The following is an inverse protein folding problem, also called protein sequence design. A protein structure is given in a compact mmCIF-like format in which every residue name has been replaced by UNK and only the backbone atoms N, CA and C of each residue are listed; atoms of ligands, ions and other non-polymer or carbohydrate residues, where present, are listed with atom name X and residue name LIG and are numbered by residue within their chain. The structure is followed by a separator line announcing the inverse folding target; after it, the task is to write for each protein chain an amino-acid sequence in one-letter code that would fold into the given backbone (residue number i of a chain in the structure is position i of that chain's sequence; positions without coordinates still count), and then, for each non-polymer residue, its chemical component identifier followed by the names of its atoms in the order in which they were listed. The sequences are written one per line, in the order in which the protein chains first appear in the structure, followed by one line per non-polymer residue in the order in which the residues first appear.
data_IF_060131499222
#
_entry.id   IF_060131499222
#
_cell.length_a   1.000
_cell.length_b   1.000
_cell.length_c   1.000
_cell.angle_alpha   90.00
_cell.angle_beta   90.00
_cell.angle_gamma   90.00
#
_symmetry.space_group_name_H-M   'P 1'
#
loop_
_entity.id
_entity.type
_entity.pdbx_description
1 polymer ?
#
# COMPACT_ATOMS: atom_id res chain seq x y z
N UNK A 1 6.29 -16.21 -15.32
CA UNK A 1 7.02 -15.65 -14.64
C UNK A 1 6.21 -14.93 -14.05
N UNK A 2 5.98 -14.54 -12.68
CA UNK A 2 5.42 -13.75 -11.77
C UNK A 2 6.18 -12.89 -11.57
N UNK A 3 5.94 -11.40 -11.45
CA UNK A 3 7.10 -10.37 -10.84
C UNK A 3 5.60 -10.03 -10.29
N UNK A 4 6.21 -9.67 -8.73
CA UNK A 4 6.04 -9.29 -7.79
C UNK A 4 6.62 -8.00 -7.23
N UNK A 5 6.16 -6.71 -7.43
CA UNK A 5 6.36 -5.66 -6.36
C UNK A 5 6.29 -5.29 -5.20
N UNK A 6 7.29 -4.71 -4.51
CA UNK A 6 6.80 -4.11 -3.21
C UNK A 6 6.82 -2.68 -3.67
N UNK A 7 5.87 -1.93 -2.95
CA UNK A 7 5.94 -0.51 -2.61
C UNK A 7 5.89 0.02 -1.44
N UNK A 8 6.59 0.38 -0.71
CA UNK A 8 6.64 1.18 0.65
C UNK A 8 5.94 3.08 0.77
N UNK A 9 5.53 3.51 1.25
CA UNK A 9 4.73 4.71 1.07
C UNK A 9 4.68 5.02 2.86
N UNK A 10 5.84 5.91 3.00
CA UNK A 10 5.98 6.70 4.45
C UNK A 10 4.57 7.59 4.44
N UNK A 11 4.00 8.48 4.99
CA UNK A 11 2.72 9.41 4.91
C UNK A 11 2.34 9.90 6.48
N UNK A 12 1.77 11.16 6.28
CA UNK A 12 1.13 11.90 7.08
C UNK A 12 -0.47 10.84 7.79
N UNK A 13 -1.19 10.28 8.85
CA UNK A 13 -1.84 9.66 9.49
C UNK A 13 -3.26 9.83 8.65
N UNK A 14 -3.65 10.87 8.74
CA UNK A 14 -4.61 11.56 7.76
C UNK A 14 -4.54 11.09 6.21
N UNK A 15 -3.38 11.19 5.63
CA UNK A 15 -3.30 10.65 4.33
C UNK A 15 -3.42 8.97 4.33
N UNK A 16 -3.57 7.91 5.03
CA UNK A 16 -3.40 7.10 5.05
C UNK A 16 -4.41 6.11 4.15
N UNK A 17 -5.54 6.73 4.66
CA UNK A 17 -6.71 5.68 4.07
C UNK A 17 -6.63 6.87 2.29
N UNK A 18 -6.26 7.90 1.96
CA UNK A 18 -6.39 8.27 0.60
C UNK A 18 -5.39 7.06 -0.35
N UNK A 19 -4.42 7.09 0.37
CA UNK A 19 -3.29 6.72 -0.26
C UNK A 19 -3.52 5.33 -0.53
N UNK A 20 -3.86 4.63 0.63
CA UNK A 20 -4.85 2.92 0.31
C UNK A 20 -6.12 3.29 -0.69
N UNK A 21 -6.46 4.41 -0.92
CA UNK A 21 -7.65 4.32 -1.85
C UNK A 21 -7.29 4.27 -3.47
N UNK A 22 -5.99 4.80 -3.54
CA UNK A 22 -5.65 5.21 -4.80
C UNK A 22 -4.95 3.75 -5.27
N UNK A 23 -3.96 3.32 -4.22
CA UNK A 23 -3.22 2.59 -4.84
C UNK A 23 -4.21 0.64 -4.66
N UNK A 24 -5.59 0.64 -4.23
CA UNK A 24 -6.43 -0.73 -4.77
C UNK A 24 -7.30 -0.43 -6.23
N UNK A 25 -7.40 1.32 -6.73
CA UNK A 25 -7.79 1.83 -7.60
C UNK A 25 -6.46 1.30 -8.50
N UNK A 26 -4.91 1.57 -8.75
CA UNK A 26 -4.20 1.77 -9.68
C UNK A 26 -3.29 0.31 -9.75
N UNK A 27 -3.51 -0.48 -8.65
CA UNK A 27 -2.32 -1.51 -8.78
C UNK A 27 -3.15 -2.53 -8.90
N UNK A 28 -4.35 -2.51 -9.38
CA UNK A 28 -5.13 -3.60 -10.44
C UNK A 28 -4.03 -4.27 -11.33
N UNK A 29 -3.99 -5.40 -11.02
CA UNK A 29 -3.09 -5.97 -12.02
C UNK A 29 -3.94 -7.13 -13.55
N UNK A 30 -4.89 -7.10 -12.93
CA UNK A 30 -5.85 -8.09 -13.46
C UNK A 30 -6.00 -9.85 -12.71
N UNK A 31 -5.11 -9.82 -11.91
CA UNK A 31 -4.99 -11.24 -11.57
C UNK A 31 -6.09 -11.37 -10.37
N UNK A 32 -6.64 -12.80 -10.49
CA UNK A 32 -7.25 -12.70 -8.95
C UNK A 32 -7.20 -12.78 -7.71
N UNK A 33 -5.56 -12.66 -8.10
CA UNK A 33 -5.09 -12.53 -6.64
C UNK A 33 -3.83 -10.99 -6.76
N UNK A 34 -4.23 -9.65 -6.88
CA UNK A 34 -3.76 -8.36 -6.88
C UNK A 34 -2.40 -8.08 -5.65
N UNK A 35 -2.40 -8.83 -4.73
CA UNK A 35 -1.42 -8.38 -3.81
C UNK A 35 -2.01 -8.22 -2.62
N UNK A 36 -0.80 -7.30 -1.29
CA UNK A 36 -1.98 -7.13 -0.05
C UNK A 36 -1.28 -5.58 -0.08
N UNK A 37 -2.14 -4.71 0.65
CA UNK A 37 -1.92 -3.67 1.49
C UNK A 37 -1.58 -4.06 3.19
N UNK A 38 -0.57 -3.36 3.52
CA UNK A 38 -0.06 -3.52 4.99
C UNK A 38 -0.01 -2.10 5.40
N UNK A 39 -1.03 -1.65 6.67
CA UNK A 39 -0.54 -0.45 7.57
C UNK A 39 -0.08 -0.95 8.62
N UNK A 40 1.05 0.41 8.56
CA UNK A 40 2.16 0.01 9.95
C UNK A 40 2.55 1.55 10.38
N UNK A 41 1.67 1.87 11.98
CA UNK A 41 2.01 3.12 12.71
C UNK A 41 3.93 3.26 12.56
N UNK A 42 3.86 4.60 12.56
CA UNK A 42 5.38 4.94 12.30
C UNK A 42 5.56 5.63 13.71
N UNK A 43 6.04 5.32 14.91
CA UNK A 43 6.31 5.42 15.98
C UNK A 43 7.86 6.13 16.52
N UNK A 44 8.45 7.50 16.44
CA UNK A 44 9.79 7.48 16.79
C UNK A 44 9.53 6.84 18.11
N UNK A 45 10.60 6.60 18.87
CA UNK A 45 11.17 6.20 20.20
C UNK A 45 11.45 8.04 21.05
N UNK A 46 10.81 8.01 22.46
CA UNK A 46 11.16 9.46 23.13
C UNK A 46 12.99 9.58 22.93
#
# INVERSE_FOLDING_TARGET
MITEVKLELICEDERANEAIALIRDKARTGQPLSGWIYLYDIVQKP
#
